data_IF_512967339228
#
_entry.id   IF_512967339228
#
_cell.length_a   1.000
_cell.length_b   1.000
_cell.length_c   1.000
_cell.angle_alpha   90.00
_cell.angle_beta   90.00
_cell.angle_gamma   90.00
#
_symmetry.space_group_name_H-M   'P 1'
#
loop_
_entity.id
_entity.type
_entity.pdbx_description
1 polymer ?
#
# COMPACT_ATOMS: atom_id res chain seq x y z
N UNK A 1 0.81 5.17 -13.36
CA UNK A 1 0.62 4.81 -14.99
C UNK A 1 0.11 3.52 -14.28
N UNK A 2 -1.10 2.62 -14.54
CA UNK A 2 -2.00 1.78 -15.31
C UNK A 2 -1.33 0.51 -13.95
N UNK A 3 -2.33 -0.39 -13.85
CA UNK A 3 -3.43 -0.88 -13.80
C UNK A 3 -4.85 -1.16 -13.21
N UNK A 4 -5.65 -0.37 -13.82
CA UNK A 4 -7.21 -0.29 -13.87
C UNK A 4 -7.23 -0.78 -15.42
N UNK A 5 -7.77 -1.80 -15.71
CA UNK A 5 -8.61 -2.70 -16.57
C UNK A 5 -9.28 -2.84 -17.44
N UNK A 6 -10.16 -2.17 -17.12
CA UNK A 6 -11.61 -1.33 -17.59
C UNK A 6 -11.99 0.08 -17.52
N UNK A 7 -13.44 0.83 -17.94
CA UNK A 7 -13.59 1.56 -17.75
C UNK A 7 -14.39 2.10 -16.43
N UNK A 8 -15.47 1.57 -16.11
CA UNK A 8 -15.69 1.25 -14.81
C UNK A 8 -14.95 1.44 -13.43
N UNK A 9 -13.92 0.96 -13.57
CA UNK A 9 -13.22 0.66 -11.95
C UNK A 9 -11.85 2.14 -12.12
N UNK A 10 -12.42 3.17 -12.99
CA UNK A 10 -12.10 4.76 -12.70
C UNK A 10 -13.00 5.41 -11.97
N UNK A 11 -14.22 5.30 -11.89
CA UNK A 11 -15.14 5.75 -11.01
C UNK A 11 -14.50 5.48 -9.44
N UNK A 12 -14.40 4.20 -9.05
CA UNK A 12 -14.11 3.85 -7.68
C UNK A 12 -13.04 3.60 -7.32
N UNK A 13 -12.42 4.58 -6.69
CA UNK A 13 -10.94 4.61 -5.76
C UNK A 13 -10.26 3.29 -5.92
N UNK A 14 -9.12 3.20 -6.80
CA UNK A 14 -8.14 2.55 -6.77
C UNK A 14 -6.90 2.50 -5.71
N UNK A 15 -7.75 2.82 -4.60
CA UNK A 15 -6.14 2.59 -3.66
C UNK A 15 -5.32 1.55 -3.93
N UNK A 16 -3.90 1.60 -4.51
CA UNK A 16 -3.37 0.18 -4.64
C UNK A 16 -2.96 -0.02 -2.89
N UNK A 17 -3.02 -1.49 -2.87
CA UNK A 17 -3.17 -2.00 -1.53
C UNK A 17 -1.15 -2.35 -1.58
N UNK A 18 -0.36 -2.04 -3.13
CA UNK A 18 0.73 -2.08 -2.79
C UNK A 18 1.77 -1.56 -1.95
N UNK A 19 1.50 0.14 -1.96
CA UNK A 19 2.14 0.87 -1.78
C UNK A 19 1.20 2.35 -1.12
N UNK A 20 1.16 2.41 0.20
CA UNK A 20 0.87 3.91 0.85
C UNK A 20 2.02 5.01 0.68
N UNK A 21 1.22 6.26 0.06
CA UNK A 21 2.22 7.03 0.02
C UNK A 21 1.78 8.22 0.70
N UNK A 22 1.60 8.65 1.52
CA UNK A 22 1.27 10.06 2.19
C UNK A 22 1.91 11.49 1.27
N UNK A 23 1.65 11.78 1.07
CA UNK A 23 1.42 13.61 0.06
C UNK A 23 0.81 15.14 0.20
N UNK A 24 1.82 15.80 0.44
CA UNK A 24 1.77 16.55 1.31
C UNK A 24 0.55 17.62 0.87
N UNK A 25 0.08 17.26 -0.49
CA UNK A 25 -1.89 17.59 -0.57
C UNK A 25 -2.64 16.93 -0.89
N UNK A 26 -2.28 15.74 -0.03
CA UNK A 26 -3.18 14.30 0.42
C UNK A 26 -3.79 15.02 1.87
N UNK A 27 -4.90 14.70 1.97
CA UNK A 27 -5.64 14.36 3.49
C UNK A 27 -5.19 13.46 4.15
N UNK A 28 -4.03 12.63 3.98
CA UNK A 28 -2.89 11.99 4.92
C UNK A 28 -2.11 12.33 5.71
N UNK A 29 -2.31 12.17 6.63
CA UNK A 29 -1.45 12.58 8.17
C UNK A 29 -0.13 12.27 7.92
N UNK A 30 0.85 13.35 8.03
CA UNK A 30 2.20 12.81 7.94
C UNK A 30 3.06 13.24 9.29
N UNK A 31 2.72 12.88 10.28
CA UNK A 31 3.30 12.97 11.64
C UNK A 31 4.50 13.74 11.97
N UNK A 32 5.67 12.98 11.57
CA UNK A 32 6.77 13.78 11.12
C UNK A 32 6.93 15.35 10.39
N UNK A 33 6.15 15.17 9.97
CA UNK A 33 6.54 16.48 9.77
C UNK A 33 7.05 16.77 8.56
N UNK A 34 7.64 15.77 7.83
CA UNK A 34 9.07 16.01 7.33
C UNK A 34 8.46 15.24 5.63
N UNK A 35 9.29 16.19 5.09
CA UNK A 35 8.28 15.81 3.26
C UNK A 35 9.80 16.51 2.51
N UNK A 36 9.80 15.06 1.51
CA UNK A 36 11.15 15.31 0.37
C UNK A 36 10.39 14.59 -0.87
N UNK A 37 10.18 15.57 -1.99
CA UNK A 37 9.41 16.12 -3.54
C UNK A 37 8.34 15.59 -2.61
N UNK A 38 7.90 16.08 -2.16
CA UNK A 38 6.34 15.86 -1.17
C UNK A 38 5.70 14.75 -0.83
N UNK A 39 6.53 14.40 -0.79
CA UNK A 39 6.12 12.79 -0.10
C UNK A 39 6.98 12.79 1.34
N UNK A 40 6.16 12.56 2.07
CA UNK A 40 6.00 12.62 3.35
C UNK A 40 6.99 11.55 3.59
N UNK A 41 8.21 11.70 4.62
CA UNK A 41 8.92 11.03 5.27
C UNK A 41 8.90 10.78 6.63
N UNK A 42 8.46 9.37 6.65
CA UNK A 42 7.61 8.91 7.99
C UNK A 42 8.96 8.64 8.75
N UNK A 43 8.58 9.25 10.03
CA UNK A 43 9.06 9.06 11.65
C UNK A 43 8.70 8.08 12.27
N UNK A 44 9.42 8.17 14.09
CA UNK A 44 9.06 7.47 14.64
C UNK A 44 7.36 7.66 14.94
N UNK A 45 7.40 8.76 14.82
CA UNK A 45 5.70 9.19 15.54
C UNK A 45 4.54 8.74 14.43
N UNK A 46 5.19 8.03 13.20
CA UNK A 46 4.23 7.55 12.15
C UNK A 46 3.95 6.10 11.84
N UNK A 47 4.91 5.37 12.90
CA UNK A 47 4.66 4.06 12.88
C UNK A 47 3.47 3.46 13.52
N UNK A 48 3.14 3.80 14.40
CA UNK A 48 1.42 3.61 15.12
C UNK A 48 0.16 3.92 14.12
N UNK A 49 0.60 4.91 13.11
CA UNK A 49 -0.27 4.52 11.69
C UNK A 49 -0.24 3.77 11.04
N UNK A 50 0.91 3.55 10.55
CA UNK A 50 1.39 1.99 9.31
C UNK A 50 1.47 0.80 9.28
N UNK A 51 1.07 0.78 11.44
CA UNK A 51 0.37 -0.79 11.73
C UNK A 51 -0.90 -0.59 11.09
N UNK A 52 -1.80 0.09 10.81
CA UNK A 52 -3.38 0.06 10.76
C UNK A 52 -3.57 -0.04 9.28
N UNK A 53 -2.71 0.39 8.71
CA UNK A 53 -3.34 0.44 7.02
C UNK A 53 -3.26 -1.01 6.33
N UNK A 54 -3.92 -1.06 5.44
CA UNK A 54 -3.87 -2.43 4.84
C UNK A 54 -2.87 -2.24 3.30
N UNK A 55 -2.02 -1.16 3.13
CA UNK A 55 -0.95 -1.43 2.37
C UNK A 55 0.46 -2.29 3.21
N UNK A 56 1.26 -3.11 1.67
CA UNK A 56 1.89 -3.99 1.91
C UNK A 56 3.01 -3.38 2.27
N UNK A 57 3.74 -1.74 1.81
CA UNK A 57 4.35 -1.28 1.87
C UNK A 57 3.86 0.07 2.18
N UNK A 58 4.86 0.75 2.81
CA UNK A 58 4.78 2.20 3.07
C UNK A 58 6.28 2.73 2.40
N UNK A 59 6.09 4.24 1.87
CA UNK A 59 7.00 4.77 1.09
C UNK A 59 6.79 6.36 1.41
N UNK A 60 7.57 6.95 2.37
CA UNK A 60 9.17 6.65 2.54
C UNK A 60 9.80 7.01 4.01
N UNK A 61 10.75 6.15 4.22
CA UNK A 61 11.41 6.43 5.54
C UNK A 61 13.30 6.51 5.03
N UNK A 62 13.85 7.26 5.60
CA UNK A 62 15.27 7.67 5.00
C UNK A 62 16.01 7.78 6.34
N UNK A 63 16.98 7.27 6.43
CA UNK A 63 18.02 7.41 7.33
C UNK A 63 18.25 9.00 8.03
N UNK A 64 19.08 9.54 7.24
CA UNK A 64 19.28 10.89 7.35
C UNK A 64 18.18 11.53 8.20
N UNK A 65 16.75 10.98 7.94
CA UNK A 65 15.56 11.53 8.57
C UNK A 65 15.95 11.33 10.26
N UNK A 66 15.13 9.77 9.54
CA UNK A 66 15.21 9.31 11.61
C UNK A 66 15.41 7.69 11.25
N UNK A 67 16.96 7.10 11.50
CA UNK A 67 17.00 5.79 11.49
C UNK A 67 16.39 4.94 12.66
N UNK A 68 16.00 5.76 14.01
CA UNK A 68 14.97 5.25 14.80
C UNK A 68 13.85 4.53 14.08
N UNK A 69 13.28 5.45 13.42
CA UNK A 69 11.83 4.89 12.75
C UNK A 69 12.26 3.59 12.03
N UNK A 70 13.20 3.80 11.11
CA UNK A 70 13.50 2.23 10.34
C UNK A 70 14.00 0.98 11.21
N UNK A 71 15.01 1.33 12.31
CA UNK A 71 14.91 0.45 13.13
C UNK A 71 14.28 -0.65 14.13
N UNK A 72 13.08 0.57 14.98
CA UNK A 72 11.83 0.26 15.39
C UNK A 72 10.71 -0.36 14.28
N UNK A 73 10.50 -0.21 13.15
CA UNK A 73 9.97 -1.12 11.94
C UNK A 73 10.39 -2.16 11.72
N UNK A 74 11.75 -2.22 11.49
CA UNK A 74 12.46 -3.88 11.61
C UNK A 74 11.97 -4.65 12.94
N UNK A 75 12.63 -4.28 13.97
CA UNK A 75 11.88 -4.94 15.25
C UNK A 75 10.86 -4.94 15.44
N UNK A 76 9.45 -4.44 15.56
CA UNK A 76 7.95 -4.58 14.76
C UNK A 76 7.97 -5.99 14.17
N UNK A 77 8.50 -5.88 13.19
CA UNK A 77 8.50 -6.85 12.06
C UNK A 77 8.72 -8.41 12.97
N UNK A 78 10.24 -8.05 13.50
CA UNK A 78 10.74 -9.07 14.06
C UNK A 78 9.89 -9.90 14.99
N UNK A 79 9.30 -9.04 15.85
CA UNK A 79 8.38 -9.61 16.98
C UNK A 79 7.45 -10.15 16.17
N UNK A 80 6.79 -9.85 15.42
CA UNK A 80 5.31 -10.47 14.46
C UNK A 80 5.72 -11.62 13.87
N UNK A 81 7.12 -11.92 13.43
CA UNK A 81 7.37 -13.07 12.86
C UNK A 81 7.16 -14.10 13.91
N UNK A 82 8.11 -13.88 15.27
CA UNK A 82 8.29 -14.43 15.94
C UNK A 82 7.17 -15.08 16.63
N UNK A 83 6.17 -14.15 17.02
CA UNK A 83 4.96 -14.57 17.08
C UNK A 83 3.81 -15.16 16.70
N UNK A 84 4.32 -15.72 15.29
CA UNK A 84 3.43 -16.55 14.46
C UNK A 84 2.34 -16.35 14.08
N UNK A 85 2.04 -14.93 13.86
CA UNK A 85 0.54 -14.23 13.57
C UNK A 85 0.18 -14.84 12.41
N UNK A 86 -1.01 -15.51 12.39
CA UNK A 86 -1.90 -15.51 11.22
C UNK A 86 -2.38 -14.27 10.44
N UNK A 87 -2.03 -14.48 8.85
CA UNK A 87 -2.30 -13.47 7.83
C UNK A 87 -3.85 -13.76 7.40
N UNK A 88 -4.48 -12.54 7.47
CA UNK A 88 -5.60 -12.76 7.20
C UNK A 88 -5.46 -12.52 5.59
N UNK A 89 -5.68 -13.50 4.45
CA UNK A 89 -5.66 -12.65 2.95
C UNK A 89 -6.91 -12.42 2.78
N UNK A 90 -7.88 -12.59 3.06
CA UNK A 90 -9.34 -12.61 3.00
C UNK A 90 -9.57 -11.43 1.75
N UNK A 91 -8.97 -10.34 2.51
CA UNK A 91 -8.94 -8.20 1.78
C UNK A 91 -7.79 -9.02 0.53
N UNK A 92 -6.47 -9.18 0.66
CA UNK A 92 -6.18 -9.16 -0.57
C UNK A 92 -6.86 -9.78 -1.64
N UNK A 93 -7.26 -11.12 -1.24
CA UNK A 93 -8.03 -12.39 -2.39
C UNK A 93 -9.03 -11.34 -2.80
N UNK A 94 -9.84 -10.55 -2.61
CA UNK A 94 -10.49 -9.93 -3.21
C UNK A 94 -10.36 -8.64 -3.81
N UNK A 95 -9.22 -8.26 -3.67
CA UNK A 95 -8.26 -6.91 -4.57
C UNK A 95 -8.69 -7.23 -6.29
N UNK A 96 -9.26 -6.61 -6.64
CA UNK A 96 -9.43 -6.12 -7.93
C UNK A 96 -8.25 -6.68 -8.70
N UNK A 97 -7.08 -6.14 -8.58
CA UNK A 97 -5.77 -6.85 -9.17
C UNK A 97 -5.49 -8.35 -8.89
N UNK A 98 -6.11 -9.04 -8.10
CA UNK A 98 -5.54 -10.58 -7.57
C UNK A 98 -6.93 -10.98 -8.33
N UNK A 99 -7.71 -10.65 -8.38
CA UNK A 99 -8.98 -11.46 -9.16
C UNK A 99 -9.09 -11.41 -10.26
N UNK A 100 -8.79 -10.10 -10.53
CA UNK A 100 -8.48 -10.20 -12.12
C UNK A 100 -7.10 -10.99 -12.90
N UNK A 101 -5.65 -11.05 -11.82
CA UNK A 101 -4.86 -11.98 -12.37
C UNK A 101 -5.14 -13.73 -12.58
N UNK A 102 -5.81 -13.95 -11.65
CA UNK A 102 -6.57 -15.19 -11.34
C UNK A 102 -7.17 -15.78 -12.45
N UNK A 103 -8.43 -14.50 -13.37
CA UNK A 103 -8.98 -15.46 -14.33
C UNK A 103 -8.22 -14.90 -15.77
N UNK A 104 -7.01 -14.44 -15.46
CA UNK A 104 -6.61 -13.89 -16.82
C UNK A 104 -7.04 -14.17 -18.20
N UNK A 105 -7.13 -15.53 -18.36
CA UNK A 105 -7.49 -16.70 -19.61
C UNK A 105 -8.57 -16.74 -19.75
N UNK A 106 -9.95 -15.72 -18.77
CA UNK A 106 -10.86 -15.71 -19.06
C UNK A 106 -11.33 -14.18 -19.73
N UNK A 107 -10.36 -13.66 -19.64
CA UNK A 107 -10.46 -12.22 -19.92
C UNK A 107 -9.40 -12.04 -21.07
N UNK A 108 -8.23 -12.82 -21.18
CA UNK A 108 -7.69 -13.09 -22.73
C UNK A 108 -8.86 -13.33 -23.61
N UNK A 109 -9.54 -14.08 -23.57
CA UNK A 109 -10.66 -14.69 -24.93
C UNK A 109 -12.02 -13.64 -25.22
N UNK A 110 -12.05 -12.99 -23.99
CA UNK A 110 -13.20 -12.51 -24.08
C UNK A 110 -12.97 -10.64 -23.69
N UNK A 111 -11.75 -10.39 -24.48
CA UNK A 111 -11.43 -9.28 -24.89
C UNK A 111 -12.46 -7.81 -24.91
N UNK A 112 -13.71 -8.33 -25.91
CA UNK A 112 -14.53 -7.38 -25.59
C UNK A 112 -15.64 -7.16 -24.26
N UNK A 113 -15.16 -7.88 -23.49
CA UNK A 113 -15.58 -7.65 -22.51
C UNK A 113 -14.90 -6.45 -21.44
N UNK A 114 -13.41 -6.37 -22.05
CA UNK A 114 -12.64 -4.99 -21.86
C UNK A 114 -13.24 -3.69 -22.43
N UNK A 115 -14.22 -3.37 -21.65
CA UNK A 115 -14.44 -1.72 -22.20
C UNK A 115 -13.20 -0.42 -21.78
N UNK A 116 -12.64 -0.30 -22.55
CA UNK A 116 -11.51 0.76 -22.28
C UNK A 116 -12.13 2.21 -22.12
#
# INVERSE_FOLDING_TARGET
MLLCFTRKCLDEQSDFTTRYVSWSWSNRTCKSGNYRHSACVFGVADLNHLENIQHLFANKMLSENDYGAIACWAMRFSKRIASKSTVDFESYKQSQIVRFNHDKEMWRKNISMFEC
#
